data_IF_317037151902
#
_entry.id   IF_317037151902
#
_cell.length_a   1.000
_cell.length_b   1.000
_cell.length_c   1.000
_cell.angle_alpha   90.00
_cell.angle_beta   90.00
_cell.angle_gamma   90.00
#
_symmetry.space_group_name_H-M   'P 1'
#
loop_
_entity.id
_entity.type
_entity.pdbx_description
1 polymer ?
#
# COMPACT_ATOMS: atom_id res chain seq x y z
N UNK A 1 -38.61 -9.14 7.77
CA UNK A 1 -39.10 -8.63 5.92
C UNK A 1 -37.70 -7.60 5.69
N UNK A 2 -36.82 -8.02 4.79
CA UNK A 2 -35.68 -7.47 4.03
C UNK A 2 -35.84 -6.10 3.32
N UNK A 3 -35.78 -4.82 3.64
CA UNK A 3 -35.74 -3.73 3.01
C UNK A 3 -35.22 -3.32 1.46
N UNK A 4 -36.17 -3.08 1.04
CA UNK A 4 -36.19 -3.59 -0.56
C UNK A 4 -35.79 -1.61 -0.74
N UNK A 5 -34.50 -1.44 -0.27
CA UNK A 5 -34.16 0.10 -0.20
C UNK A 5 -32.98 0.36 -1.08
N UNK A 6 -32.55 1.27 -0.80
CA UNK A 6 -30.88 1.91 -1.11
C UNK A 6 -29.74 1.30 -0.44
N UNK A 7 -28.31 1.52 -0.85
CA UNK A 7 -27.07 0.87 -0.06
C UNK A 7 -27.20 1.37 1.19
N UNK A 8 -27.86 2.97 1.38
CA UNK A 8 -26.97 3.18 2.72
C UNK A 8 -28.57 2.53 3.81
N UNK A 9 -29.48 2.12 3.09
CA UNK A 9 -30.66 1.55 4.20
C UNK A 9 -30.62 0.48 4.48
N UNK A 10 -29.77 -0.65 3.38
CA UNK A 10 -29.48 -2.05 3.71
C UNK A 10 -28.04 -2.20 4.90
N UNK A 11 -27.12 -0.43 4.59
CA UNK A 11 -26.14 -0.54 6.02
C UNK A 11 -26.73 -0.16 7.35
N UNK A 12 -27.91 0.56 7.09
CA UNK A 12 -28.42 0.74 8.61
C UNK A 12 -29.28 0.13 9.17
N UNK A 13 -29.60 -1.30 8.12
CA UNK A 13 -30.29 -2.65 8.74
C UNK A 13 -29.82 -3.26 9.43
N UNK A 14 -28.55 -3.57 9.02
CA UNK A 14 -27.55 -4.20 9.03
C UNK A 14 -26.73 -3.81 10.38
N UNK A 15 -26.91 -2.78 10.67
CA UNK A 15 -25.93 -2.22 11.45
C UNK A 15 -27.07 -2.26 12.79
N UNK A 16 -28.02 -2.12 12.78
CA UNK A 16 -29.05 -2.15 13.47
C UNK A 16 -29.39 -3.72 14.05
N UNK A 17 -29.26 -4.06 13.15
CA UNK A 17 -29.08 -6.02 13.68
C UNK A 17 -27.79 -6.29 14.53
N UNK A 18 -26.84 -5.67 14.22
CA UNK A 18 -25.31 -5.80 14.75
C UNK A 18 -25.58 -5.53 16.31
N UNK A 19 -26.38 -4.35 16.42
CA UNK A 19 -26.52 -3.69 17.78
C UNK A 19 -27.33 -4.71 19.16
N UNK A 20 -27.78 -5.51 18.33
CA UNK A 20 -29.12 -6.00 19.46
C UNK A 20 -28.21 -7.58 19.49
N UNK A 21 -27.60 -8.45 18.18
CA UNK A 21 -26.73 -9.38 18.26
C UNK A 21 -25.72 -9.39 18.74
N UNK A 22 -24.83 -9.90 19.35
CA UNK A 22 -23.59 -10.17 20.34
C UNK A 22 -22.58 -10.05 19.11
N UNK A 23 -21.66 -9.82 18.52
CA UNK A 23 -20.50 -10.09 18.23
C UNK A 23 -19.73 -10.71 16.90
N UNK A 24 -20.55 -10.43 15.88
CA UNK A 24 -20.53 -11.57 14.87
C UNK A 24 -19.68 -10.61 13.93
N UNK A 25 -18.88 -11.05 13.38
CA UNK A 25 -18.25 -10.35 11.86
C UNK A 25 -19.38 -10.72 10.59
N UNK A 26 -20.18 -9.92 9.93
CA UNK A 26 -21.15 -10.29 8.81
C UNK A 26 -20.44 -9.81 8.01
N UNK A 27 -20.66 -10.67 6.43
CA UNK A 27 -20.74 -10.03 5.31
C UNK A 27 -21.50 -9.40 4.56
N UNK A 28 -21.41 -8.37 3.90
CA UNK A 28 -22.79 -7.96 2.76
C UNK A 28 -21.40 -7.61 1.94
N UNK A 29 -21.86 -8.74 0.76
CA UNK A 29 -21.13 -8.58 -0.03
C UNK A 29 -19.39 -8.56 -0.47
N UNK A 30 -18.83 -7.84 -0.63
CA UNK A 30 -17.16 -7.84 -0.68
C UNK A 30 -17.00 -7.64 0.33
N UNK A 31 -17.65 -6.23 1.60
CA UNK A 31 -17.66 -6.05 2.74
C UNK A 31 -17.68 -6.79 4.13
N UNK A 32 -16.56 -6.83 5.03
CA UNK A 32 -16.70 -7.22 6.54
C UNK A 32 -17.53 -6.31 7.52
N UNK A 33 -18.45 -6.37 7.72
CA UNK A 33 -18.60 -5.50 8.84
C UNK A 33 -18.61 -5.94 10.21
N UNK A 34 -18.44 -5.14 11.00
CA UNK A 34 -18.00 -5.57 12.75
C UNK A 34 -17.65 -4.13 13.76
N UNK A 35 -18.25 -4.09 14.90
CA UNK A 35 -18.04 -2.80 15.42
C UNK A 35 -16.62 -2.49 15.52
N UNK A 36 -16.22 -1.20 15.73
CA UNK A 36 -14.90 -0.75 16.29
C UNK A 36 -13.86 -1.12 17.18
N UNK A 37 -15.41 -1.62 18.25
CA UNK A 37 -14.74 -2.14 19.44
C UNK A 37 -14.12 -3.45 19.06
N UNK A 38 -14.41 -4.38 18.45
CA UNK A 38 -14.49 -5.45 18.35
C UNK A 38 -13.19 -5.76 17.15
N UNK A 39 -13.20 -5.04 16.34
CA UNK A 39 -11.72 -4.20 15.41
C UNK A 39 -10.67 -4.59 16.04
N UNK A 40 -10.66 -3.20 17.34
CA UNK A 40 -9.38 -3.06 18.19
C UNK A 40 -9.07 -4.47 18.84
N UNK A 41 -10.05 -5.19 19.27
CA UNK A 41 -9.92 -6.10 19.75
C UNK A 41 -9.47 -7.35 19.43
N UNK A 42 -9.58 -7.82 18.03
CA UNK A 42 -9.33 -8.40 17.32
C UNK A 42 -7.38 -7.99 17.09
N UNK A 43 -7.23 -6.79 16.43
CA UNK A 43 -6.31 -5.85 16.51
C UNK A 43 -4.95 -6.56 17.32
N UNK A 44 -5.72 -6.11 18.51
CA UNK A 44 -4.70 -6.29 19.65
C UNK A 44 -3.92 -7.66 19.44
N UNK A 45 -4.25 -8.78 19.04
CA UNK A 45 -3.91 -9.64 19.25
C UNK A 45 -3.03 -10.32 17.72
N UNK A 46 -2.91 -9.28 17.08
CA UNK A 46 -2.07 -9.41 15.98
C UNK A 46 -0.90 -8.49 15.83
N UNK A 47 0.83 -8.92 15.33
CA UNK A 47 1.50 -8.17 15.27
C UNK A 47 1.22 -6.79 14.63
N UNK A 48 2.49 -5.44 15.13
CA UNK A 48 2.15 -4.24 14.68
C UNK A 48 3.01 -4.63 13.06
N UNK A 49 1.91 -3.64 12.46
CA UNK A 49 2.32 -3.36 11.48
C UNK A 49 4.24 -3.44 10.70
N UNK A 50 4.90 -3.89 9.82
CA UNK A 50 5.91 -3.49 9.65
C UNK A 50 6.43 -2.62 9.01
N UNK A 51 7.37 -1.20 9.57
CA UNK A 51 7.64 -0.20 8.72
C UNK A 51 8.78 -1.08 7.13
N UNK A 52 8.29 -0.28 6.45
CA UNK A 52 9.17 -0.57 5.28
C UNK A 52 9.96 0.65 4.92
N UNK A 53 9.03 2.06 4.97
CA UNK A 53 10.42 3.23 4.85
C UNK A 53 10.24 4.18 5.99
N UNK A 54 11.17 4.54 7.14
CA UNK A 54 11.13 5.55 7.90
C UNK A 54 10.03 5.93 8.29
N UNK A 55 8.51 5.04 8.66
CA UNK A 55 7.09 5.58 9.07
C UNK A 55 6.36 6.34 7.85
N UNK A 56 7.04 6.19 6.44
CA UNK A 56 6.05 6.65 5.55
C UNK A 56 5.85 5.59 4.62
N UNK A 57 5.69 3.97 5.16
CA UNK A 57 4.99 2.98 4.16
C UNK A 57 5.11 2.02 5.37
N UNK A 58 4.11 1.29 5.56
CA UNK A 58 3.95 0.48 5.99
C UNK A 58 3.49 -1.04 5.24
N UNK A 59 3.83 -2.64 5.92
CA UNK A 59 3.00 -3.54 5.20
C UNK A 59 1.94 -3.48 5.17
N UNK A 60 1.43 -4.05 3.86
CA UNK A 60 0.05 -4.05 3.57
C UNK A 60 -0.44 -2.99 3.42
N UNK A 61 -0.07 -1.65 3.33
CA UNK A 61 -0.74 -0.33 3.14
C UNK A 61 -0.40 -0.10 1.44
N UNK A 62 -1.30 0.63 1.11
CA UNK A 62 -1.42 1.46 -0.35
C UNK A 62 -0.40 3.24 -0.26
N UNK A 63 -0.07 3.39 -0.16
CA UNK A 63 0.60 4.73 -0.21
C UNK A 63 0.76 5.72 -1.57
N UNK A 64 0.06 6.40 -2.01
CA UNK A 64 -0.27 7.87 -2.87
C UNK A 64 0.88 8.80 -3.14
N UNK A 65 1.76 8.78 -3.59
CA UNK A 65 2.66 10.23 -3.65
C UNK A 65 2.00 10.93 -5.04
N UNK A 66 1.86 12.09 -4.40
CA UNK A 66 1.69 13.53 -5.55
C UNK A 66 2.71 14.91 -5.06
N UNK A 67 2.96 15.22 -6.38
CA UNK A 67 3.65 16.29 -6.79
C UNK A 67 3.70 16.90 -7.68
N UNK A 68 3.83 18.10 -7.84
CA UNK A 68 3.99 18.85 -9.05
C UNK A 68 4.75 18.06 -10.21
N UNK A 69 4.75 18.30 -11.57
CA UNK A 69 5.84 17.25 -12.54
C UNK A 69 7.38 17.99 -11.95
N UNK A 70 8.26 16.97 -12.67
CA UNK A 70 9.43 17.34 -12.17
C UNK A 70 10.18 17.53 -10.31
N UNK A 71 9.40 17.27 -9.79
CA UNK A 71 9.26 17.27 -8.27
C UNK A 71 10.16 16.08 -7.97
N UNK A 72 10.73 15.45 -8.86
CA UNK A 72 11.51 14.11 -8.35
C UNK A 72 10.79 12.85 -7.80
N UNK A 73 9.67 12.96 -7.74
CA UNK A 73 8.35 12.01 -7.60
C UNK A 73 9.12 10.42 -7.97
N UNK A 74 9.52 10.46 -9.47
CA UNK A 74 9.81 9.00 -9.77
C UNK A 74 11.37 8.67 -8.73
N UNK A 75 11.89 9.59 -9.08
CA UNK A 75 13.64 9.26 -8.25
C UNK A 75 13.29 9.03 -6.78
N UNK A 76 12.40 9.36 -6.14
CA UNK A 76 12.19 9.19 -4.45
C UNK A 76 11.50 7.60 -4.22
N UNK A 77 10.17 7.21 -5.48
CA UNK A 77 9.87 5.96 -5.65
C UNK A 77 11.11 5.07 -5.74
N UNK A 78 11.95 5.29 -6.92
CA UNK A 78 12.88 4.32 -7.07
C UNK A 78 14.10 4.19 -5.30
N UNK A 79 14.42 5.42 -5.18
CA UNK A 79 15.12 5.08 -3.98
C UNK A 79 14.82 4.51 -2.57
N UNK A 80 13.01 4.79 -2.69
CA UNK A 80 12.29 4.08 -1.24
C UNK A 80 12.33 2.53 -1.41
N UNK A 81 12.18 2.17 -2.75
CA UNK A 81 12.36 0.63 -3.50
C UNK A 81 13.94 0.22 -3.30
N UNK A 82 14.54 0.92 -3.44
CA UNK A 82 16.16 0.73 -3.43
C UNK A 82 16.49 0.22 -2.18
N UNK A 83 16.09 1.38 -1.07
CA UNK A 83 16.03 1.03 0.27
C UNK A 83 15.46 -0.19 0.78
N UNK A 84 14.11 -0.41 0.63
CA UNK A 84 13.69 -1.68 0.91
C UNK A 84 13.96 -2.81 -0.40
N UNK A 85 14.52 -2.77 -0.91
CA UNK A 85 15.08 -4.20 -1.14
C UNK A 85 16.26 -4.56 -0.73
N UNK A 86 16.53 -3.95 0.26
CA UNK A 86 18.28 -4.38 1.03
C UNK A 86 17.81 -5.70 1.75
N UNK A 87 16.05 -5.70 2.07
CA UNK A 87 15.89 -6.65 3.06
C UNK A 87 14.40 -7.39 2.50
N UNK A 88 13.61 -7.01 1.77
CA UNK A 88 12.69 -7.28 1.09
C UNK A 88 12.57 -7.02 -0.61
N UNK A 89 11.89 -8.44 -1.33
CA UNK A 89 11.99 -7.86 -2.75
C UNK A 89 10.50 -6.82 -3.16
N UNK A 90 11.16 -5.87 -4.27
CA UNK A 90 10.69 -4.66 -4.77
C UNK A 90 10.53 -5.17 -6.08
N UNK A 91 9.17 -4.89 -6.88
CA UNK A 91 9.44 -4.90 -8.33
C UNK A 91 9.16 -3.36 -8.46
N UNK A 92 9.76 -2.30 -8.92
CA UNK A 92 9.06 -1.13 -9.33
C UNK A 92 8.91 -1.11 -11.13
N UNK A 93 7.15 -0.99 -11.59
CA UNK A 93 7.17 -0.94 -12.48
C UNK A 93 6.91 0.41 -13.20
N UNK A 94 7.82 0.48 -14.04
CA UNK A 94 8.48 2.07 -15.02
C UNK A 94 7.55 2.20 -16.32
N UNK A 95 6.65 3.06 -16.26
CA UNK A 95 5.83 3.62 -17.48
C UNK A 95 5.63 4.52 -17.89
N UNK A 96 7.16 5.07 -17.83
CA UNK A 96 8.15 6.51 -18.37
C UNK A 96 9.12 5.78 -18.91
N UNK A 97 10.37 5.76 -18.52
CA UNK A 97 11.38 5.44 -18.89
C UNK A 97 11.90 3.81 -20.00
N UNK A 98 12.24 4.25 -20.93
CA UNK A 98 13.31 3.36 -21.04
C UNK A 98 14.42 2.40 -20.83
N UNK A 99 14.81 1.42 -20.70
CA UNK A 99 15.93 1.28 -20.37
C UNK A 99 17.35 1.76 -20.40
N UNK A 100 17.17 2.46 -21.36
CA UNK A 100 18.50 3.22 -21.94
C UNK A 100 18.40 4.60 -21.29
N UNK A 101 17.29 5.31 -20.46
CA UNK A 101 17.16 6.34 -20.16
C UNK A 101 17.01 6.06 -18.39
N UNK A 102 16.68 4.98 -17.89
CA UNK A 102 16.90 4.58 -16.95
C UNK A 102 18.62 4.00 -16.54
N UNK A 103 19.36 3.82 -17.36
CA UNK A 103 20.40 3.24 -17.76
C UNK A 103 21.20 4.53 -17.30
N UNK A 104 21.21 5.91 -18.06
CA UNK A 104 21.49 7.23 -17.91
C UNK A 104 21.41 7.81 -16.82
N UNK A 105 20.03 7.48 -16.11
CA UNK A 105 20.14 8.36 -14.72
C UNK A 105 20.92 7.88 -13.45
N UNK A 106 20.96 6.54 -13.52
CA UNK A 106 21.78 6.10 -12.44
C UNK A 106 23.31 5.59 -13.36
N UNK A 107 23.82 6.49 -14.07
CA UNK A 107 25.19 6.37 -13.95
C UNK A 107 25.93 7.74 -14.39
N UNK A 108 27.10 8.17 -13.44
CA UNK A 108 27.69 9.19 -13.90
C UNK A 108 28.64 8.79 -15.20
N UNK A 109 28.81 8.76 -16.32
CA UNK A 109 30.03 8.54 -17.09
C UNK A 109 31.59 9.12 -16.64
N UNK A 110 31.52 10.50 -16.45
CA UNK A 110 32.41 11.80 -16.09
C UNK A 110 33.06 11.14 -14.74
N UNK A 111 31.93 10.60 -13.96
CA UNK A 111 33.00 10.53 -12.77
C UNK A 111 33.51 9.18 -12.44
N UNK A 112 33.07 8.20 -13.31
CA UNK A 112 32.93 7.03 -13.66
C UNK A 112 32.23 5.62 -12.49
N UNK A 113 31.11 6.56 -12.24
CA UNK A 113 30.28 6.16 -11.00
C UNK A 113 28.93 5.53 -11.55
N UNK A 114 28.24 4.12 -11.38
CA UNK A 114 27.29 3.59 -11.48
C UNK A 114 26.54 3.22 -10.52
N UNK A 115 25.36 3.41 -9.94
CA UNK A 115 24.34 2.81 -8.82
C UNK A 115 24.28 1.37 -9.13
N UNK A 116 24.20 0.55 -7.99
CA UNK A 116 24.25 -0.52 -8.10
C UNK A 116 23.34 -1.08 -7.18
N UNK A 117 21.99 -1.63 -7.71
CA UNK A 117 20.72 -1.94 -7.01
C UNK A 117 20.80 -2.85 -6.17
N UNK A 118 20.24 -3.08 -4.93
CA UNK A 118 20.31 -4.83 -4.40
C UNK A 118 19.37 -5.75 -5.73
N UNK A 119 19.96 -7.13 -5.73
CA UNK A 119 19.41 -8.24 -6.43
C UNK A 119 17.46 -8.20 -5.92
N UNK A 120 17.07 -7.79 -5.04
CA UNK A 120 16.27 -7.95 -5.14
C UNK A 120 15.21 -6.75 -5.52
N UNK A 121 15.99 -5.80 -6.00
CA UNK A 121 15.08 -4.84 -6.41
C UNK A 121 14.78 -5.37 -8.28
N UNK A 122 13.75 -5.43 -8.55
CA UNK A 122 13.28 -5.58 -10.11
C UNK A 122 12.24 -4.82 -10.87
N UNK A 123 13.27 -4.57 -11.69
CA UNK A 123 12.31 -3.51 -12.52
C UNK A 123 11.28 -4.32 -13.98
N UNK A 124 10.01 -3.67 -13.93
CA UNK A 124 9.18 -3.89 -15.49
C UNK A 124 9.08 -2.70 -15.94
N UNK A 125 8.67 -2.86 -17.27
CA UNK A 125 8.62 -1.75 -18.58
C UNK A 125 7.46 -2.31 -19.17
#
# INVERSE_FOLDING_TARGET
MEPDGSFKDKISFELEKNATADRECRHVGMLSVKTANRSVEDALKMPDPVDLYHGLLNEGEVACLFADSNAGKSIFAVQMGDYISRYRKVLYVDCELSEKQFQLRYTNREMGYRHVFSDNFYRAE
#
